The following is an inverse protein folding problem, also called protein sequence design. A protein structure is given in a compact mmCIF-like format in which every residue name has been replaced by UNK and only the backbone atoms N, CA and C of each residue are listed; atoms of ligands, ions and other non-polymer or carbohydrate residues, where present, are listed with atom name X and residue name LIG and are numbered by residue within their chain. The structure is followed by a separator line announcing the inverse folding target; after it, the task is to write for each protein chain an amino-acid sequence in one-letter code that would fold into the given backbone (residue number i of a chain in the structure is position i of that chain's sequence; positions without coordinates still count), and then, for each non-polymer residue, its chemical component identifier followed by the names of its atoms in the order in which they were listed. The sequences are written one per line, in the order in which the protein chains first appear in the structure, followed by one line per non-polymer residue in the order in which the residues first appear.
data_IF_667179240048
#
_entry.id   IF_667179240048
#
_cell.length_a   1.000
_cell.length_b   1.000
_cell.length_c   1.000
_cell.angle_alpha   90.00
_cell.angle_beta   90.00
_cell.angle_gamma   90.00
#
_symmetry.space_group_name_H-M   'P 1'
#
loop_
_entity.id
_entity.type
_entity.pdbx_description
1 polymer ?
#
# COMPACT_ATOMS: atom_id res chain seq x y z
N UNK A 1 -6.67 10.22 -7.06
CA UNK A 1 -5.37 9.14 -7.56
C UNK A 1 -4.62 9.42 -8.54
N UNK A 2 -3.23 9.43 -8.03
CA UNK A 2 -2.08 9.20 -8.73
C UNK A 2 -1.96 8.59 -9.76
N UNK A 3 -1.53 8.41 -10.98
CA UNK A 3 -1.42 7.49 -12.35
C UNK A 3 0.13 7.19 -11.66
N UNK A 4 0.40 5.83 -11.84
CA UNK A 4 1.58 5.42 -12.08
C UNK A 4 2.49 6.08 -13.20
N UNK A 5 3.74 6.24 -13.04
CA UNK A 5 4.29 6.91 -13.90
C UNK A 5 4.70 6.41 -15.18
N UNK A 6 4.56 5.00 -15.80
CA UNK A 6 5.04 4.77 -16.94
C UNK A 6 3.55 3.92 -17.96
N UNK A 7 4.32 3.87 -19.14
CA UNK A 7 3.04 2.94 -19.44
C UNK A 7 3.41 1.83 -19.35
N UNK A 8 2.17 0.55 -19.55
CA UNK A 8 2.11 -1.19 -19.66
C UNK A 8 2.61 -1.01 -20.49
N UNK A 9 3.78 -2.49 -20.51
CA UNK A 9 4.65 -2.77 -21.53
C UNK A 9 3.23 -3.97 -22.43
N UNK A 10 2.44 -4.55 -21.95
CA UNK A 10 1.01 -5.49 -22.06
C UNK A 10 -0.25 -4.31 -22.52
N UNK A 11 -0.18 -3.03 -22.69
CA UNK A 11 -1.78 -2.46 -22.47
C UNK A 11 -1.14 -0.99 -23.00
N UNK A 12 -1.59 -0.78 -24.01
CA UNK A 12 -0.90 0.65 -24.72
C UNK A 12 -1.68 1.95 -23.78
N UNK A 13 -2.78 1.56 -23.09
CA UNK A 13 -3.32 2.55 -22.22
C UNK A 13 -3.03 2.55 -20.73
N UNK A 14 -2.65 1.27 -20.27
CA UNK A 14 -2.40 1.27 -19.09
C UNK A 14 -0.65 1.88 -18.18
N UNK A 15 -1.10 1.87 -17.05
CA UNK A 15 0.17 2.56 -16.52
C UNK A 15 0.71 1.40 -15.26
N UNK A 16 1.96 1.62 -15.14
CA UNK A 16 2.44 0.75 -14.16
C UNK A 16 3.58 1.58 -12.80
N UNK A 17 3.74 1.31 -12.02
CA UNK A 17 4.55 2.04 -11.38
C UNK A 17 6.05 1.69 -11.79
N UNK A 18 6.59 0.03 -12.32
CA UNK A 18 7.51 0.02 -12.66
C UNK A 18 7.55 -1.48 -13.46
N UNK A 19 8.50 -1.62 -13.71
CA UNK A 19 8.87 -2.72 -14.72
C UNK A 19 8.35 -3.95 -13.95
N UNK A 20 7.58 -5.35 -14.09
CA UNK A 20 7.29 -6.52 -13.16
C UNK A 20 7.87 -7.63 -14.11
N UNK A 21 8.23 -7.47 -15.28
CA UNK A 21 8.86 -8.48 -16.32
C UNK A 21 10.36 -8.38 -15.94
N UNK A 22 10.60 -7.46 -15.26
CA UNK A 22 12.29 -7.75 -14.87
C UNK A 22 12.61 -7.68 -13.31
N UNK A 23 13.30 -8.53 -12.77
CA UNK A 23 13.96 -8.98 -11.73
C UNK A 23 14.26 -7.59 -10.94
N UNK A 24 15.09 -7.09 -11.71
CA UNK A 24 15.43 -5.32 -10.91
C UNK A 24 14.40 -4.79 -10.94
N UNK A 25 13.42 -4.69 -10.88
CA UNK A 25 12.06 -3.76 -11.00
C UNK A 25 12.44 -2.25 -11.57
N UNK A 26 12.84 -2.76 -12.43
CA UNK A 26 13.36 -1.34 -13.66
C UNK A 26 12.24 -0.12 -13.43
N UNK A 27 12.91 0.91 -12.80
CA UNK A 27 11.92 2.50 -12.46
C UNK A 27 11.38 2.17 -11.49
N UNK A 28 11.03 1.21 -10.47
CA UNK A 28 10.74 1.10 -9.14
C UNK A 28 11.67 2.61 -8.32
N UNK A 29 13.09 2.95 -7.97
CA UNK A 29 13.48 4.18 -7.29
C UNK A 29 12.90 5.31 -7.96
N UNK A 30 12.53 5.71 -9.32
CA UNK A 30 11.88 6.50 -9.86
C UNK A 30 10.61 7.22 -9.36
N UNK A 31 10.22 5.95 -9.19
CA UNK A 31 8.40 5.66 -8.76
C UNK A 31 8.33 6.00 -7.82
N UNK A 32 8.90 5.40 -6.78
CA UNK A 32 8.92 5.78 -5.26
C UNK A 32 9.01 7.07 -4.94
N UNK A 33 10.37 7.97 -5.36
CA UNK A 33 10.90 9.33 -5.32
C UNK A 33 10.10 10.32 -6.05
N UNK A 34 8.71 9.82 -7.16
CA UNK A 34 7.74 10.44 -7.80
C UNK A 34 6.46 10.95 -6.75
N UNK A 35 6.19 9.35 -6.68
CA UNK A 35 5.13 8.88 -5.37
C UNK A 35 5.37 9.75 -4.22
N UNK A 36 6.76 9.88 -3.38
CA UNK A 36 7.07 10.51 -2.33
C UNK A 36 6.77 11.99 -2.78
N UNK A 37 7.14 12.41 -3.45
CA UNK A 37 7.19 14.15 -3.90
C UNK A 37 5.72 14.54 -3.75
N UNK A 38 5.20 13.48 -4.47
CA UNK A 38 3.85 14.10 -4.69
C UNK A 38 2.66 14.41 -3.26
N UNK A 39 3.13 12.86 -2.77
CA UNK A 39 2.30 13.17 -1.50
C UNK A 39 2.99 14.42 -0.43
N UNK A 40 3.97 14.65 -0.43
CA UNK A 40 4.92 15.71 0.63
C UNK A 40 4.18 17.09 0.09
N UNK A 41 3.58 16.98 -1.53
CA UNK A 41 2.94 18.36 -1.24
C UNK A 41 0.81 18.13 -1.22
N UNK A 42 0.55 16.98 -1.16
CA UNK A 42 -0.71 16.67 -0.94
C UNK A 42 -1.60 17.70 -0.05
N UNK A 43 -1.40 17.91 1.42
CA UNK A 43 -1.50 18.60 2.43
C UNK A 43 -1.35 19.78 1.69
N UNK A 44 -1.02 20.47 1.16
CA UNK A 44 0.05 22.05 0.78
C UNK A 44 -1.50 22.27 0.05
N UNK A 45 -1.44 21.30 -1.21
CA UNK A 45 -2.56 21.13 -1.79
C UNK A 45 -4.20 20.81 -1.68
N UNK A 46 -4.12 20.30 -0.84
CA UNK A 46 -5.88 20.08 -0.24
C UNK A 46 -6.53 20.36 0.89
N UNK A 47 -5.19 20.90 1.76
CA UNK A 47 -5.78 21.67 2.96
C UNK A 47 -5.92 20.50 3.93
N UNK A 48 -5.70 18.95 3.60
CA UNK A 48 -6.06 17.71 4.45
C UNK A 48 -4.55 17.45 5.04
N UNK A 49 -4.56 17.32 6.20
CA UNK A 49 -2.99 16.58 6.95
C UNK A 49 -2.49 15.21 6.51
N UNK A 50 -1.92 14.80 6.81
CA UNK A 50 -1.14 13.26 6.33
C UNK A 50 -2.62 12.26 7.59
N UNK A 51 -2.63 12.91 8.76
CA UNK A 51 -3.00 12.39 9.87
C UNK A 51 -4.84 11.98 9.44
N UNK A 52 -5.50 12.58 8.68
CA UNK A 52 -6.63 12.92 8.05
C UNK A 52 -6.57 12.08 6.54
N UNK A 53 -5.48 11.84 6.00
CA UNK A 53 -5.71 11.26 4.88
C UNK A 53 -4.93 9.43 4.82
N UNK A 54 -5.82 8.59 3.88
CA UNK A 54 -5.31 7.52 3.96
C UNK A 54 -5.28 6.86 2.70
N UNK A 55 -4.04 5.71 2.50
CA UNK A 55 -3.60 5.45 1.12
C UNK A 55 -4.13 3.97 1.20
N UNK A 56 -4.51 3.62 -0.09
CA UNK A 56 -5.01 2.62 -0.75
C UNK A 56 -4.51 2.39 -1.76
N UNK A 57 -3.98 1.01 -1.81
CA UNK A 57 -3.31 0.28 -2.95
C UNK A 57 -3.74 -1.16 -3.53
N UNK A 58 -3.30 -1.83 -4.70
CA UNK A 58 -3.86 -3.09 -5.10
C UNK A 58 -2.71 -3.51 -6.06
N UNK A 59 -2.29 -4.27 -5.86
CA UNK A 59 -1.24 -5.13 -6.81
C UNK A 59 0.19 -4.08 -6.46
N UNK A 60 0.84 -3.79 -7.61
CA UNK A 60 1.62 -2.96 -7.64
C UNK A 60 1.47 -1.73 -6.66
N UNK A 61 0.20 -1.23 -6.90
CA UNK A 61 -0.23 -0.10 -5.87
C UNK A 61 -0.29 -0.47 -3.80
N UNK A 62 -0.78 -1.79 -3.91
CA UNK A 62 -0.18 -2.16 -2.89
C UNK A 62 1.15 -1.76 -2.26
N UNK A 63 2.31 -2.51 -3.11
CA UNK A 63 3.44 -2.80 -2.43
C UNK A 63 4.12 -0.78 -2.85
N UNK A 64 3.78 -0.15 -3.84
CA UNK A 64 3.62 1.12 -3.62
C UNK A 64 3.17 1.63 -2.79
N UNK A 65 2.26 1.65 -1.49
CA UNK A 65 1.31 1.73 -0.29
C UNK A 65 2.46 1.60 0.32
N UNK A 66 3.14 0.44 1.27
CA UNK A 66 3.71 -0.09 2.11
C UNK A 66 5.20 0.51 1.77
N UNK A 67 6.25 0.32 0.58
CA UNK A 67 7.24 1.21 0.54
C UNK A 67 7.43 2.85 0.98
N UNK A 68 6.40 3.78 0.33
CA UNK A 68 6.08 4.99 0.15
C UNK A 68 5.48 4.96 1.46
N UNK A 69 4.15 4.93 1.70
CA UNK A 69 3.12 5.48 2.67
C UNK A 69 3.55 5.10 3.94
N UNK A 70 4.80 4.03 4.57
CA UNK A 70 5.12 3.69 5.52
C UNK A 70 5.97 5.11 6.35
N UNK A 71 6.23 5.77 5.02
CA UNK A 71 7.34 6.95 5.41
C UNK A 71 6.87 8.26 5.85
N UNK A 72 5.17 7.93 6.26
CA UNK A 72 4.21 9.14 6.64
C UNK A 72 3.19 9.14 7.86
N UNK A 73 2.93 9.67 8.16
CA UNK A 73 1.80 9.64 9.14
C UNK A 73 0.95 9.66 8.74
N UNK A 74 0.00 8.83 7.99
CA UNK A 74 -1.17 9.10 7.39
C UNK A 74 -2.17 8.06 8.59
N UNK A 75 -3.61 8.75 8.50
CA UNK A 75 -4.30 7.89 9.42
C UNK A 75 -4.25 6.18 9.26
N UNK A 76 -4.25 5.96 7.99
CA UNK A 76 -4.68 4.47 7.70
C UNK A 76 -3.59 4.33 6.35
N UNK A 77 -3.01 2.62 6.26
CA UNK A 77 -2.55 2.71 5.07
C UNK A 77 -3.26 1.15 4.63
N UNK A 78 -3.92 0.99 3.76
CA UNK A 78 -4.19 -0.28 2.92
C UNK A 78 -3.73 -1.12 1.59
N UNK A 79 -3.21 -2.07 1.98
CA UNK A 79 -1.87 -2.36 0.91
C UNK A 79 -3.11 -4.01 0.78
N UNK A 80 -3.57 -4.17 -0.59
CA UNK A 80 -4.28 -4.97 -0.80
C UNK A 80 -3.42 -5.78 -1.84
N UNK A 81 -3.32 -7.25 -1.76
CA UNK A 81 -2.57 -7.93 -2.93
C UNK A 81 -0.96 -7.45 -3.33
N UNK A 82 -0.82 -6.38 -2.32
CA UNK A 82 0.69 -6.21 -1.95
C UNK A 82 1.69 -7.22 -1.68
N UNK A 83 3.47 -6.38 -1.54
CA UNK A 83 4.17 -7.31 -1.35
C UNK A 83 4.95 -6.11 -0.77
N UNK A 84 6.58 -6.44 0.49
CA UNK A 84 7.47 -5.84 -0.10
C UNK A 84 8.71 -5.84 -1.06
N UNK A 85 9.24 -4.82 -1.36
CA UNK A 85 10.45 -5.12 -2.39
C UNK A 85 11.36 -4.88 -1.25
N UNK A 86 11.50 -4.56 -0.16
CA UNK A 86 12.89 -4.27 0.31
C UNK A 86 12.61 -4.62 2.21
N UNK A 87 13.39 -4.75 2.85
CA UNK A 87 12.85 -5.15 3.92
C UNK A 87 12.75 -4.05 4.76
N UNK A 88 11.78 -3.57 5.92
CA UNK A 88 11.42 -2.23 6.14
C UNK A 88 12.21 -1.95 7.13
N UNK A 89 12.78 -0.68 7.52
CA UNK A 89 13.27 -0.45 8.26
C UNK A 89 12.40 0.44 9.57
N UNK A 90 13.66 0.15 11.01
CA UNK A 90 12.38 1.03 11.85
C UNK A 90 12.85 2.47 11.82
N UNK A 91 11.83 3.34 12.24
CA UNK A 91 12.08 4.80 11.72
C UNK A 91 11.96 5.50 13.20
N UNK A 92 12.22 6.40 13.53
CA UNK A 92 11.76 7.57 14.98
C UNK A 92 10.42 7.72 14.57
N UNK A 93 9.51 8.00 15.68
CA UNK A 93 8.07 8.09 15.63
C UNK A 93 7.28 6.68 15.49
N UNK A 94 5.94 7.44 15.39
CA UNK A 94 4.96 5.90 15.16
C UNK A 94 4.72 5.85 13.52
N UNK A 95 4.71 4.38 13.05
CA UNK A 95 4.02 4.62 12.00
C UNK A 95 2.74 4.16 12.02
N UNK A 96 1.83 4.48 10.51
CA UNK A 96 0.69 4.36 10.26
C UNK A 96 -0.14 3.23 10.49
N UNK A 97 -1.00 3.03 10.98
CA UNK A 97 -1.72 1.80 11.12
C UNK A 97 -2.20 0.98 9.64
N UNK A 98 -1.74 -0.36 10.03
CA UNK A 98 -1.51 -1.14 8.28
C UNK A 98 -2.51 -1.95 8.06
N UNK A 99 -3.38 -2.03 7.24
CA UNK A 99 -4.17 -3.30 6.86
C UNK A 99 -3.46 -3.84 5.49
N UNK A 100 -3.20 -5.26 5.67
CA UNK A 100 -2.92 -6.33 4.46
C UNK A 100 -4.16 -6.68 4.28
N UNK A 101 -4.25 -7.07 2.70
CA UNK A 101 -5.13 -8.09 2.74
C UNK A 101 -5.29 -8.77 1.41
N UNK A 102 -5.16 -10.16 1.52
CA UNK A 102 -4.68 -10.98 0.41
C UNK A 102 -5.52 -12.46 0.35
N UNK A 103 -5.80 -12.90 -0.90
CA UNK A 103 -6.78 -13.59 -1.31
C UNK A 103 -5.44 -15.39 -1.22
N UNK A 104 -6.17 -16.17 -0.88
CA UNK A 104 -5.16 -17.32 -0.41
C UNK A 104 -4.87 -17.95 -1.64
N UNK A 105 -5.25 -17.82 -2.87
CA UNK A 105 -5.24 -18.66 -4.24
C UNK A 105 -5.19 -17.46 -4.95
N UNK A 106 -4.42 -16.17 -4.64
CA UNK A 106 -3.85 -15.45 -5.35
C UNK A 106 -2.92 -16.23 -6.22
N UNK A 107 -2.65 -16.01 -8.06
CA UNK A 107 -2.22 -16.55 -8.75
C UNK A 107 -1.02 -15.46 -8.94
N UNK A 108 -1.26 -14.27 -9.31
CA UNK A 108 0.05 -13.56 -9.42
C UNK A 108 0.63 -12.84 -8.40
N UNK A 109 0.12 -12.61 -7.22
CA UNK A 109 1.32 -12.19 -5.97
C UNK A 109 0.79 -13.63 -5.01
N UNK A 110 2.23 -14.48 -4.69
CA UNK A 110 1.47 -15.72 -3.80
C UNK A 110 1.30 -14.89 -2.44
N UNK A 111 0.65 -15.69 -1.33
CA UNK A 111 0.16 -15.27 -0.53
C UNK A 111 1.25 -15.44 0.75
N UNK A 112 2.52 -16.13 0.32
CA UNK A 112 3.52 -16.19 1.05
C UNK A 112 4.26 -14.54 0.73
N UNK A 113 3.71 -14.43 -0.30
CA UNK A 113 4.69 -12.40 0.04
C UNK A 113 3.69 -11.53 1.20
N UNK A 114 2.54 -12.12 1.35
CA UNK A 114 1.70 -11.24 2.23
C UNK A 114 1.97 -11.75 3.91
N UNK A 115 2.76 -12.94 4.00
CA UNK A 115 2.94 -13.97 5.27
C UNK A 115 4.45 -12.82 5.93
N UNK A 116 5.07 -12.78 4.73
CA UNK A 116 6.49 -12.13 4.69
C UNK A 116 6.42 -10.85 5.28
N UNK A 117 5.82 -9.97 4.49
CA UNK A 117 5.15 -8.89 4.86
C UNK A 117 4.27 -8.55 6.09
N UNK A 118 3.46 -8.93 6.46
CA UNK A 118 3.34 -9.25 7.72
C UNK A 118 3.75 -9.85 9.21
N UNK A 119 4.87 -10.60 8.87
CA UNK A 119 6.42 -10.89 9.63
C UNK A 119 6.95 -9.84 9.70
N UNK A 120 7.34 -9.20 8.85
CA UNK A 120 9.02 -8.15 8.88
C UNK A 120 8.08 -6.97 9.40
N UNK A 121 7.30 -6.65 8.72
CA UNK A 121 6.32 -4.84 9.39
C UNK A 121 6.43 -5.37 10.89
N UNK A 122 5.66 -6.12 11.10
CA UNK A 122 5.52 -6.88 12.78
C UNK A 122 6.67 -6.51 13.41
N UNK A 123 7.91 -7.06 12.74
CA UNK A 123 9.25 -6.61 13.61
C UNK A 123 10.03 -5.59 13.68
N UNK A 124 9.84 -4.41 12.76
CA UNK A 124 9.91 -3.11 13.09
C UNK A 124 8.98 -2.74 13.97
N UNK A 125 7.77 -3.18 14.07
CA UNK A 125 6.40 -2.37 15.39
C UNK A 125 5.40 -1.95 14.59
N UNK A 126 5.20 -1.73 13.37
CA UNK A 126 4.10 -1.38 12.78
C UNK A 126 2.15 -1.97 12.86
N UNK A 127 1.62 -0.78 13.51
CA UNK A 127 0.26 -1.26 13.64
C UNK A 127 -0.25 -1.80 13.10
N UNK A 128 -0.36 -3.20 12.61
CA UNK A 128 -1.28 -4.27 11.67
C UNK A 128 -2.02 -5.29 12.07
N UNK A 129 -3.19 -4.74 10.75
CA UNK A 129 -4.20 -5.81 10.49
C UNK A 129 -4.28 -6.61 9.84
N UNK A 130 -4.19 -7.67 9.46
CA UNK A 130 -4.10 -8.60 8.48
C UNK A 130 -5.81 -9.29 8.12
N UNK A 131 -6.19 -9.47 6.93
CA UNK A 131 -7.20 -10.66 6.31
C UNK A 131 -6.58 -10.91 5.51
N UNK A 132 -7.28 -12.48 5.26
CA UNK A 132 -7.35 -13.28 4.15
C UNK A 132 -8.37 -13.40 3.98
N UNK A 133 -8.60 -13.94 2.04
CA UNK A 133 -10.26 -14.27 2.02
C UNK A 133 -9.86 -15.71 0.89
N UNK A 134 -10.96 -16.14 0.57
CA UNK A 134 -10.68 -17.19 0.20
C UNK A 134 -10.86 -16.36 -1.43
N UNK A 135 -10.03 -16.53 -2.25
CA UNK A 135 -9.98 -15.81 -3.52
C UNK A 135 -8.86 -15.94 -4.38
N UNK A 136 -8.71 -15.15 -5.29
CA UNK A 136 -7.49 -15.03 -6.39
C UNK A 136 -7.17 -13.26 -6.21
N UNK A 137 -6.39 -12.94 -7.66
CA UNK A 137 -5.64 -11.55 -7.67
C UNK A 137 -6.91 -10.89 -7.82
N UNK A 138 -7.87 -9.99 -6.53
CA UNK A 138 -9.09 -9.00 -6.52
C UNK A 138 -9.44 -8.66 -5.42
N UNK A 139 -10.02 -7.64 -5.75
CA UNK A 139 -10.54 -6.68 -4.57
C UNK A 139 -12.35 -7.54 -3.91
N UNK A 140 -12.66 -8.32 -3.61
CA UNK A 140 -13.85 -8.75 -3.43
C UNK A 140 -14.76 -8.02 -2.44
N UNK A 141 -16.31 -8.09 -2.52
CA UNK A 141 -16.96 -7.25 -1.59
C UNK A 141 -16.79 -7.42 -0.07
N UNK A 142 -16.00 -8.85 0.69
CA UNK A 142 -15.80 -9.00 1.96
C UNK A 142 -14.44 -8.18 1.83
N UNK A 143 -13.46 -7.84 0.98
CA UNK A 143 -12.37 -7.36 1.46
C UNK A 143 -12.67 -5.82 1.25
N UNK A 144 -13.57 -5.61 0.54
CA UNK A 144 -14.02 -3.78 0.43
C UNK A 144 -14.66 -3.61 1.76
N UNK A 145 -15.62 -4.26 3.01
CA UNK A 145 -16.27 -4.38 4.27
C UNK A 145 -14.94 -4.02 4.80
N UNK A 146 -13.85 -5.17 4.69
CA UNK A 146 -12.74 -4.52 5.59
C UNK A 146 -12.37 -3.14 5.67
N UNK A 147 -11.92 -3.30 4.20
CA UNK A 147 -11.00 -1.62 4.39
C UNK A 147 -12.18 -0.83 5.03
N UNK A 148 -13.36 -0.21 4.64
CA UNK A 148 -14.08 0.29 4.57
C UNK A 148 -14.55 -0.06 6.82
N UNK A 149 -14.17 -0.99 7.36
CA UNK A 149 -14.31 -0.70 8.69
C UNK A 149 -13.06 -0.19 9.19
N UNK A 150 -11.92 -0.50 8.48
CA UNK A 150 -10.40 -0.05 8.66
C UNK A 150 -10.37 1.35 8.75
N UNK A 151 -11.08 2.36 7.79
CA UNK A 151 -10.82 3.24 7.38
C UNK A 151 -11.93 4.12 8.39
N UNK A 152 -13.12 3.26 8.77
CA UNK A 152 -14.23 3.88 9.49
C UNK A 152 -13.13 4.46 10.97
N UNK A 153 -12.42 3.27 11.56
CA UNK A 153 -11.76 3.04 12.78
C UNK A 153 -10.66 3.89 12.82
N UNK A 154 -10.33 4.96 12.06
CA UNK A 154 -8.58 5.02 11.93
C UNK A 154 -9.05 6.80 11.21
N UNK A 155 -10.09 6.68 10.80
CA UNK A 155 -10.41 8.45 9.76
C UNK A 155 -11.52 9.23 10.92
N UNK A 156 -12.50 8.36 11.38
CA UNK A 156 -13.45 9.42 11.87
C UNK A 156 -13.92 8.98 13.56
N UNK A 157 -12.97 8.42 13.87
CA UNK A 157 -12.35 8.63 15.67
C UNK A 157 -11.75 9.29 16.23
N UNK A 158 -10.86 10.03 15.27
CA UNK A 158 -9.90 11.45 15.68
C UNK A 158 -10.94 12.99 15.65
N UNK A 159 -12.16 12.90 15.83
CA UNK A 159 -13.02 14.02 16.21
C UNK A 159 -13.00 14.35 17.42
N UNK A 160 -13.02 13.43 18.33
CA UNK A 160 -13.56 13.76 19.91
C UNK A 160 -11.89 14.38 21.10
#
# INVERSE_FOLDING_TARGET
FPNAPFPHFQSPQGRAWYALEREDFQGLPEARDRLFQWLQTLSENTGIPPERTAMIGFSQGGAMTLDVGLQFNFAALCSCSGYLHYEPQRRPGDFSPTLLIHGTQDPVVPIQAAHQAKTQLGQVGVPLDYFEFSGGHEIPAIALARISQFLNQHLLQKET
#
